data_IF_020337929949
#
_entry.id   IF_020337929949
#
_cell.length_a   1.000
_cell.length_b   1.000
_cell.length_c   1.000
_cell.angle_alpha   90.00
_cell.angle_beta   90.00
_cell.angle_gamma   90.00
#
_symmetry.space_group_name_H-M   'P 1'
#
loop_
_entity.id
_entity.type
_entity.pdbx_description
1 polymer ?
#
# COMPACT_ATOMS: atom_id res chain seq x y z
N UNK A 1 19.29 -11.10 -11.26
CA UNK A 1 18.72 -10.56 -10.19
C UNK A 1 17.58 -11.50 -9.66
N UNK A 2 17.30 -11.10 -7.77
CA UNK A 2 16.33 -11.47 -7.40
C UNK A 2 15.37 -10.96 -7.33
N UNK A 3 13.80 -11.08 -7.80
CA UNK A 3 12.89 -10.54 -7.92
C UNK A 3 11.83 -11.08 -7.06
N UNK A 4 11.40 -10.37 -6.20
CA UNK A 4 10.12 -10.38 -5.39
C UNK A 4 9.03 -9.76 -5.84
N UNK A 5 7.89 -10.82 -6.67
CA UNK A 5 6.64 -10.16 -6.66
C UNK A 5 5.62 -10.21 -5.51
N UNK A 6 4.97 -9.17 -5.31
CA UNK A 6 3.84 -9.02 -3.96
C UNK A 6 2.30 -9.01 -4.96
N UNK A 7 2.08 -10.21 -4.88
CA UNK A 7 0.87 -10.47 -5.52
C UNK A 7 -0.53 -9.95 -4.91
N UNK A 8 -0.77 -8.55 -4.85
CA UNK A 8 -1.35 -7.83 -4.42
C UNK A 8 -3.16 -8.94 -4.45
N UNK A 9 -3.69 -8.87 -5.39
CA UNK A 9 -4.76 -9.66 -6.21
C UNK A 9 -5.40 -10.89 -4.90
N UNK A 10 -6.59 -10.91 -4.41
CA UNK A 10 -7.54 -11.67 -3.91
C UNK A 10 -8.01 -12.99 -4.46
N UNK A 11 -7.58 -12.74 -6.22
CA UNK A 11 -7.90 -13.91 -6.74
C UNK A 11 -6.87 -14.77 -7.05
N UNK A 12 -5.64 -14.75 -6.35
CA UNK A 12 -4.38 -15.69 -6.33
C UNK A 12 -3.30 -15.68 -7.80
N UNK A 13 -3.56 -17.42 -8.29
CA UNK A 13 -2.86 -17.35 -9.57
C UNK A 13 -3.77 -17.05 -10.54
N UNK A 14 -5.23 -16.61 -10.45
CA UNK A 14 -6.21 -16.27 -11.41
C UNK A 14 -5.82 -14.40 -11.96
N UNK A 15 -5.40 -13.89 -11.04
CA UNK A 15 -4.91 -12.54 -11.27
C UNK A 15 -4.36 -12.16 -12.62
N UNK A 16 -5.35 -11.66 -13.34
CA UNK A 16 -4.55 -10.69 -15.02
C UNK A 16 -3.27 -10.10 -14.32
N UNK A 17 -3.38 -8.87 -13.04
CA UNK A 17 -2.54 -8.37 -12.90
C UNK A 17 -0.50 -9.43 -12.68
N UNK A 18 -1.35 -10.44 -12.35
CA UNK A 18 0.20 -11.09 -12.02
C UNK A 18 0.29 -11.68 -13.13
N UNK A 19 -0.50 -12.24 -14.64
CA UNK A 19 -0.17 -12.77 -15.58
C UNK A 19 1.12 -12.02 -16.20
N UNK A 20 1.24 -10.59 -16.17
CA UNK A 20 1.87 -9.81 -16.80
C UNK A 20 3.18 -10.11 -16.18
N UNK A 21 3.31 -10.02 -14.75
CA UNK A 21 4.43 -10.33 -13.90
C UNK A 21 5.20 -11.93 -14.19
N UNK A 22 4.18 -12.79 -14.41
CA UNK A 22 4.19 -14.17 -15.10
C UNK A 22 5.03 -14.10 -16.53
N UNK A 23 4.36 -13.02 -17.11
CA UNK A 23 5.07 -13.03 -18.39
C UNK A 23 6.80 -12.68 -18.77
N UNK A 24 6.93 -11.82 -17.57
CA UNK A 24 8.29 -11.30 -17.27
C UNK A 24 8.35 -12.08 -17.18
N UNK A 25 8.90 -13.17 -16.30
CA UNK A 25 9.55 -14.41 -15.94
C UNK A 25 9.57 -14.90 -16.96
N UNK A 26 9.12 -15.32 -17.77
CA UNK A 26 9.58 -16.08 -19.13
C UNK A 26 10.38 -15.61 -20.45
N UNK A 27 9.98 -14.22 -19.81
CA UNK A 27 11.32 -13.14 -21.14
C UNK A 27 12.35 -13.04 -20.08
N UNK A 28 12.73 -12.81 -19.02
CA UNK A 28 13.26 -12.71 -18.62
C UNK A 28 14.46 -13.61 -17.33
N UNK A 29 14.62 -14.94 -18.36
CA UNK A 29 14.99 -16.38 -17.88
C UNK A 29 16.22 -15.69 -16.64
N UNK A 30 17.32 -15.27 -16.97
CA UNK A 30 18.58 -14.57 -16.16
C UNK A 30 18.02 -14.06 -15.37
N UNK A 31 16.82 -13.61 -14.81
CA UNK A 31 16.15 -13.08 -13.40
C UNK A 31 15.61 -14.39 -12.55
N UNK A 32 15.37 -14.08 -11.11
CA UNK A 32 15.11 -15.41 -10.29
C UNK A 32 13.73 -14.71 -9.78
N UNK A 33 12.59 -14.72 -10.43
CA UNK A 33 11.00 -14.76 -9.41
C UNK A 33 11.02 -15.37 -8.41
N UNK A 34 10.37 -14.92 -7.07
CA UNK A 34 9.77 -15.40 -6.68
C UNK A 34 8.52 -14.70 -6.37
N UNK A 35 7.17 -15.27 -5.87
CA UNK A 35 6.04 -14.70 -6.22
C UNK A 35 5.32 -14.77 -4.40
N UNK A 36 5.09 -14.12 -4.01
CA UNK A 36 4.11 -13.98 -2.83
C UNK A 36 2.42 -12.94 -2.86
N UNK A 37 1.68 -14.29 -2.44
CA UNK A 37 0.30 -13.89 -2.74
C UNK A 37 -0.59 -13.25 -1.82
N UNK A 38 0.33 -12.06 -1.58
CA UNK A 38 -0.40 -11.25 -0.29
C UNK A 38 -1.62 -10.37 -0.30
N UNK A 39 -2.74 -10.75 -1.14
CA UNK A 39 -4.00 -10.73 -1.25
C UNK A 39 -4.84 -11.97 -0.44
N UNK A 40 -3.92 -12.73 -0.86
CA UNK A 40 -4.81 -13.89 -0.53
C UNK A 40 -4.49 -14.77 1.18
N UNK A 41 -3.21 -14.22 1.07
CA UNK A 41 -1.89 -14.80 2.85
C UNK A 41 -2.19 -13.80 3.89
N UNK A 42 -2.98 -12.31 3.54
CA UNK A 42 -2.79 -11.33 4.34
C UNK A 42 -3.00 -11.68 5.66
N UNK A 43 -3.76 -12.59 6.05
CA UNK A 43 -3.91 -13.11 7.51
C UNK A 43 -3.01 -13.82 8.10
N UNK A 44 -2.42 -14.45 7.37
CA UNK A 44 -1.61 -15.97 7.82
C UNK A 44 -0.07 -14.94 7.98
N UNK A 45 0.20 -13.52 7.38
CA UNK A 45 1.07 -12.74 7.46
C UNK A 45 1.08 -12.02 8.29
N UNK A 46 -0.01 -11.63 9.02
CA UNK A 46 -0.47 -11.09 10.30
C UNK A 46 0.18 -11.79 11.59
N UNK A 47 -0.08 -13.28 11.30
CA UNK A 47 0.32 -14.05 12.71
C UNK A 47 2.12 -14.29 12.81
N UNK A 48 2.41 -14.21 11.43
CA UNK A 48 3.79 -14.58 11.07
C UNK A 48 4.56 -14.05 10.24
N UNK A 49 5.45 -12.73 10.48
CA UNK A 49 5.83 -11.57 8.99
C UNK A 49 7.35 -12.57 8.75
N UNK A 50 7.78 -12.90 9.92
CA UNK A 50 9.62 -13.75 10.21
C UNK A 50 9.94 -13.80 8.39
N UNK A 51 9.06 -15.33 7.74
CA UNK A 51 8.88 -15.80 6.34
C UNK A 51 9.14 -14.64 5.45
N UNK A 52 8.34 -13.87 5.92
CA UNK A 52 8.47 -12.55 4.39
C UNK A 52 9.40 -11.61 4.49
N UNK A 53 9.83 -11.59 5.72
CA UNK A 53 10.90 -10.75 5.99
C UNK A 53 12.78 -11.39 5.71
N UNK A 54 12.21 -12.50 5.78
CA UNK A 54 13.66 -13.21 5.31
C UNK A 54 14.03 -12.89 3.68
N UNK A 55 12.71 -13.22 3.05
CA UNK A 55 12.61 -12.83 1.36
C UNK A 55 12.85 -11.79 0.80
N UNK A 56 12.48 -10.77 1.82
CA UNK A 56 12.68 -8.89 1.27
C UNK A 56 14.29 -8.56 1.67
N UNK A 57 14.53 -9.28 2.35
CA UNK A 57 15.94 -8.72 3.06
C UNK A 57 17.04 -9.46 1.62
N UNK A 58 16.46 -10.82 0.93
CA UNK A 58 17.39 -11.58 0.33
C UNK A 58 17.05 -10.91 -1.63
N UNK A 59 16.34 -10.21 -1.46
CA UNK A 59 15.75 -9.72 -2.88
C UNK A 59 16.62 -8.38 -3.75
N UNK A 60 16.78 -8.14 -4.70
CA UNK A 60 17.60 -6.99 -5.26
C UNK A 60 16.13 -6.33 -5.75
N UNK A 61 15.28 -6.33 -5.93
CA UNK A 61 13.51 -6.11 -6.54
C UNK A 61 12.51 -6.15 -5.95
N UNK A 62 11.56 -5.55 -5.44
CA UNK A 62 10.22 -5.63 -5.10
C UNK A 62 9.56 -5.56 -6.45
N UNK A 63 8.66 -6.01 -6.63
CA UNK A 63 7.18 -5.87 -7.37
C UNK A 63 5.98 -5.33 -6.82
N UNK A 64 5.11 -4.74 -6.35
CA UNK A 64 3.78 -4.71 -5.90
C UNK A 64 3.06 -4.92 -7.21
N UNK A 65 2.83 -6.28 -7.62
CA UNK A 65 1.73 -6.88 -8.51
C UNK A 65 -0.10 -6.68 -8.07
N UNK A 66 -0.64 -5.54 -8.63
CA UNK A 66 -2.00 -5.70 -8.00
C UNK A 66 -2.84 -4.86 -9.23
N UNK A 67 -4.56 -5.41 -8.76
CA UNK A 67 -5.13 -5.02 -10.01
C UNK A 67 -6.00 -3.73 -9.28
N UNK A 68 -6.76 -2.20 -10.11
CA UNK A 68 -7.07 -1.16 -9.50
C UNK A 68 -8.41 -1.40 -9.93
N UNK A 69 -9.27 -1.69 -8.82
CA UNK A 69 -10.91 -2.27 -9.01
C UNK A 69 -11.51 -0.98 -8.78
N UNK A 70 -10.74 0.10 -7.78
CA UNK A 70 -11.98 1.43 -7.77
C UNK A 70 -11.22 2.51 -8.02
N UNK A 71 -9.97 2.90 -7.22
CA UNK A 71 -9.85 3.91 -6.54
C UNK A 71 -8.04 3.78 -5.96
N UNK A 72 -7.93 2.45 -5.46
CA UNK A 72 -6.51 2.27 -4.43
C UNK A 72 -6.06 0.63 -4.46
N UNK A 73 -5.02 0.92 -4.25
CA UNK A 73 -4.68 -0.29 -3.85
C UNK A 73 -5.41 -0.98 -2.89
N UNK A 74 -5.36 -2.95 -3.37
CA UNK A 74 -6.53 -3.96 -2.48
C UNK A 74 -5.79 -3.46 -1.09
N UNK A 75 -6.74 -3.60 0.18
CA UNK A 75 -6.71 -3.16 1.50
C UNK A 75 -5.67 -4.17 1.99
N UNK A 76 -5.62 -5.50 1.46
CA UNK A 76 -4.27 -6.28 1.54
C UNK A 76 -3.32 -6.11 1.49
N UNK A 77 -3.01 -5.24 0.63
CA UNK A 77 -1.83 -4.41 0.19
C UNK A 77 -1.54 -3.26 1.49
N UNK A 78 -2.91 -2.74 1.91
CA UNK A 78 -2.30 -1.64 2.79
C UNK A 78 -2.09 -2.10 4.46
N UNK A 79 -2.77 -3.27 4.58
CA UNK A 79 -2.17 -4.19 5.50
C UNK A 79 -0.99 -4.62 5.89
N UNK A 80 -0.04 -4.72 4.95
CA UNK A 80 1.08 -5.39 4.35
C UNK A 80 2.07 -4.82 4.63
N UNK A 81 1.54 -3.36 3.88
CA UNK A 81 2.86 -2.33 4.14
C UNK A 81 2.50 -1.81 5.56
N UNK A 82 1.50 -1.85 6.31
CA UNK A 82 1.60 -1.45 8.13
C UNK A 82 2.90 -2.52 8.50
N UNK A 83 2.42 -3.98 8.24
CA UNK A 83 3.21 -4.92 8.69
C UNK A 83 4.63 -4.86 8.11
N UNK A 84 5.43 -4.21 7.33
CA UNK A 84 6.47 -3.81 6.64
C UNK A 84 7.02 -2.48 7.62
N UNK A 85 5.80 -1.48 7.87
CA UNK A 85 6.67 -0.88 8.31
C UNK A 85 6.41 -0.78 9.72
N UNK A 86 5.70 -1.79 10.62
CA UNK A 86 6.24 -2.44 12.11
C UNK A 86 7.29 -3.57 11.87
N UNK A 87 8.00 -4.12 10.98
CA UNK A 87 8.27 -5.14 11.28
C UNK A 87 9.96 -4.97 11.82
N UNK A 88 10.20 -3.60 11.57
CA UNK A 88 11.87 -3.10 12.02
C UNK A 88 12.65 -3.35 10.80
N UNK A 89 12.25 -3.91 9.95
CA UNK A 89 13.55 -4.12 8.62
C UNK A 89 13.63 -2.79 8.13
N UNK A 90 14.91 -3.33 7.82
CA UNK A 90 15.53 -1.37 7.58
C UNK A 90 15.65 -2.41 5.78
N UNK A 91 14.50 -1.19 4.81
CA UNK A 91 14.13 -1.52 3.44
C UNK A 91 14.88 -0.43 2.59
N UNK A 92 16.07 0.39 3.73
CA UNK A 92 16.77 1.88 2.81
C UNK A 92 16.79 1.38 1.29
N UNK A 93 17.28 2.16 0.74
CA UNK A 93 17.64 1.47 -0.84
C UNK A 93 17.37 0.56 -1.58
N UNK A 94 16.54 0.05 -1.06
CA UNK A 94 15.96 -1.40 -1.88
C UNK A 94 15.00 -1.01 -2.92
N UNK A 95 15.77 -1.67 -4.25
CA UNK A 95 14.46 -0.84 -5.45
C UNK A 95 13.44 -1.80 -5.51
N UNK A 96 12.22 -0.52 -6.07
CA UNK A 96 11.04 -1.24 -5.95
C UNK A 96 10.00 -0.73 -7.17
N UNK A 97 9.44 -1.27 -7.54
CA UNK A 97 8.64 -0.56 -8.50
C UNK A 97 7.11 -1.41 -8.59
N UNK A 98 5.91 -1.01 -9.64
CA UNK A 98 4.56 -1.47 -9.35
C UNK A 98 4.44 -2.03 -10.62
N UNK A 99 3.34 -3.23 -10.53
CA UNK A 99 2.68 -3.28 -11.90
C UNK A 99 0.89 -3.52 -11.60
N UNK A 100 0.55 -2.50 -12.29
CA UNK A 100 -1.37 -2.51 -12.25
C UNK A 100 -2.07 -3.09 -13.39
N UNK A 101 -3.04 -3.69 -13.24
CA UNK A 101 -4.45 -3.87 -14.03
C UNK A 101 -5.19 -3.05 -13.69
N UNK A 102 -5.87 -2.62 -15.18
CA UNK A 102 -7.04 -1.96 -14.05
C UNK A 102 -7.79 -1.26 -15.94
N UNK A 103 -8.90 -0.48 -15.64
CA UNK A 103 -9.48 0.19 -17.29
C UNK A 103 -9.33 1.80 -17.04
N UNK A 104 -7.85 2.04 -16.63
CA UNK A 104 -7.74 3.25 -16.86
C UNK A 104 -8.10 4.42 -15.73
N UNK A 105 -8.64 3.71 -14.70
CA UNK A 105 -9.26 4.79 -13.70
C UNK A 105 -8.51 5.29 -12.66
N UNK A 106 -8.15 6.37 -12.20
CA UNK A 106 -7.63 6.55 -10.97
C UNK A 106 -6.12 6.00 -10.37
N UNK A 107 -5.35 4.84 -11.25
CA UNK A 107 -4.50 4.47 -11.28
C UNK A 107 -3.17 5.34 -10.74
N UNK A 108 -3.37 6.65 -10.75
CA UNK A 108 -2.31 7.46 -10.57
C UNK A 108 -2.34 7.81 -8.98
N UNK A 109 -3.19 7.46 -8.04
CA UNK A 109 -4.23 7.60 -6.98
C UNK A 109 -3.21 6.06 -6.40
N UNK A 110 -3.62 5.04 -7.03
CA UNK A 110 -3.51 3.63 -6.65
C UNK A 110 -1.66 3.76 -6.49
N UNK A 111 -1.27 4.16 -7.71
CA UNK A 111 0.51 4.33 -8.10
C UNK A 111 1.00 4.76 -6.39
N UNK A 112 0.73 6.47 -6.71
CA UNK A 112 1.08 7.34 -5.78
C UNK A 112 1.38 6.68 -4.69
N UNK A 113 -0.10 5.59 -3.91
CA UNK A 113 0.07 5.35 -2.29
C UNK A 113 0.78 4.18 -2.70
N UNK A 114 1.37 3.29 -3.44
CA UNK A 114 2.56 2.73 -3.52
C UNK A 114 3.69 3.39 -3.47
N UNK A 115 3.82 4.48 -4.17
CA UNK A 115 4.84 4.81 -4.05
C UNK A 115 5.76 5.88 -2.85
N UNK A 116 4.56 6.69 -2.08
CA UNK A 116 4.74 7.17 -1.16
C UNK A 116 4.84 6.30 0.54
N UNK A 117 4.27 5.00 0.38
CA UNK A 117 4.50 4.32 1.25
C UNK A 117 5.72 3.40 1.15
N UNK A 118 6.80 2.93 -0.02
CA UNK A 118 7.82 2.46 0.09
C UNK A 118 8.72 4.00 0.21
N UNK A 119 8.89 4.80 -0.39
CA UNK A 119 9.64 6.22 -0.08
C UNK A 119 10.05 6.61 1.39
N UNK A 120 8.75 6.72 2.02
CA UNK A 120 9.07 6.70 3.52
C UNK A 120 9.78 5.72 4.45
N UNK A 121 9.35 4.07 3.62
CA UNK A 121 10.81 3.15 3.98
C UNK A 121 11.86 2.89 3.56
N UNK A 122 12.45 4.39 2.94
CA UNK A 122 13.99 4.73 2.46
C UNK A 122 13.95 3.93 1.19
N UNK A 123 13.18 3.12 0.35
CA UNK A 123 13.23 2.26 -0.80
C UNK A 123 13.46 3.27 -2.40
N UNK A 124 14.11 2.76 -2.99
CA UNK A 124 14.51 3.60 -4.56
C UNK A 124 13.20 2.81 -5.19
N UNK A 125 12.43 4.15 -5.96
CA UNK A 125 11.21 3.37 -6.00
C UNK A 125 11.28 3.77 -7.91
N UNK A 126 10.73 2.93 -8.62
CA UNK A 126 11.09 3.07 -9.61
C UNK A 126 9.72 3.12 -10.29
N UNK A 127 9.70 4.14 -11.50
CA UNK A 127 7.70 4.21 -12.39
C UNK A 127 7.44 3.22 -12.78
N UNK A 128 6.29 2.68 -12.20
CA UNK A 128 5.37 1.46 -12.33
C UNK A 128 4.95 1.08 -13.58
N UNK A 129 4.28 0.06 -13.88
CA UNK A 129 3.66 0.09 -15.13
C UNK A 129 1.64 -0.12 -14.79
N UNK A 130 1.02 0.80 -15.35
CA UNK A 130 -0.40 0.44 -15.49
C UNK A 130 -0.50 -0.20 -16.68
N UNK A 131 -1.25 -1.44 -16.68
CA UNK A 131 -1.64 -2.00 -17.62
C UNK A 131 -3.40 -1.51 -18.05
N UNK A 132 -3.79 -2.12 -19.19
CA UNK A 132 -5.17 -2.26 -19.67
C UNK A 132 -5.39 -4.05 -19.09
N UNK A 133 -6.89 -4.63 -18.87
CA UNK A 133 -7.04 -6.26 -18.84
C UNK A 133 -6.26 -6.36 -19.67
N UNK A 134 -6.75 -6.27 -21.38
CA UNK A 134 -6.57 -7.10 -22.15
C UNK A 134 -4.73 -7.12 -22.76
N UNK A 135 -4.10 -5.97 -22.45
CA UNK A 135 -2.83 -5.69 -23.04
C UNK A 135 -2.36 -6.99 -23.56
N UNK A 136 -1.91 -7.93 -22.50
CA UNK A 136 -0.98 -8.89 -22.39
C UNK A 136 -1.67 -9.93 -23.62
N UNK A 137 -2.75 -9.81 -24.24
CA UNK A 137 -3.58 -10.30 -25.75
C UNK A 137 -2.77 -9.62 -26.54
N UNK A 138 -2.60 -8.46 -26.30
CA UNK A 138 -1.92 -7.59 -28.03
C UNK A 138 -0.44 -7.61 -27.91
N UNK A 139 -0.12 -7.63 -29.21
CA UNK A 139 1.45 -7.33 -29.33
C UNK A 139 1.92 -5.83 -28.82
N UNK A 140 1.08 -5.12 -28.85
CA UNK A 140 1.59 -3.66 -28.29
C UNK A 140 2.06 -3.97 -26.62
N UNK A 141 0.86 -4.38 -26.11
CA UNK A 141 1.29 -4.30 -25.14
C UNK A 141 2.25 -5.21 -23.79
N UNK A 142 2.46 -6.27 -24.67
CA UNK A 142 3.31 -7.39 -24.52
C UNK A 142 4.99 -6.96 -24.46
N UNK A 143 4.87 -5.94 -25.61
CA UNK A 143 5.91 -5.05 -25.85
C UNK A 143 6.05 -4.32 -24.79
N UNK A 144 5.37 -3.62 -24.89
CA UNK A 144 5.30 -2.92 -23.50
C UNK A 144 5.60 -2.93 -21.89
N UNK A 145 5.04 -3.96 -21.75
CA UNK A 145 5.43 -4.96 -20.47
C UNK A 145 6.75 -5.11 -20.59
N UNK A 146 7.42 -5.88 -21.86
CA UNK A 146 9.21 -6.12 -21.63
C UNK A 146 9.94 -4.90 -21.74
N UNK A 147 9.76 -3.54 -22.28
CA UNK A 147 10.30 -2.31 -21.95
C UNK A 147 10.30 -1.88 -20.82
N UNK A 148 9.13 -2.16 -20.04
CA UNK A 148 9.30 -1.38 -19.03
C UNK A 148 10.37 -1.99 -17.95
N UNK A 149 9.99 -3.84 -18.32
CA UNK A 149 11.07 -4.34 -17.21
C UNK A 149 12.48 -3.92 -17.78
N UNK A 150 12.81 -4.00 -19.04
CA UNK A 150 14.65 -3.73 -19.29
C UNK A 150 14.69 -2.07 -18.81
N UNK A 151 13.19 -0.95 -19.07
CA UNK A 151 13.95 0.04 -18.34
C UNK A 151 14.07 -0.21 -16.87
N UNK A 152 13.57 -1.24 -15.91
CA UNK A 152 13.69 -1.61 -14.86
C UNK A 152 14.74 -1.71 -14.25
N UNK A 153 15.35 -2.65 -15.28
CA UNK A 153 16.67 -3.40 -15.06
C UNK A 153 17.97 -2.01 -15.26
N UNK A 154 17.79 -1.38 -16.56
CA UNK A 154 18.42 -0.60 -16.79
C UNK A 154 18.58 0.61 -15.82
N UNK A 155 17.28 1.14 -15.08
CA UNK A 155 17.64 1.92 -13.73
C UNK A 155 18.06 1.07 -12.70
N UNK A 156 18.24 -0.14 -12.56
CA UNK A 156 18.74 -0.52 -10.98
C UNK A 156 20.37 -0.79 -11.04
N UNK A 157 21.00 -0.94 -12.55
CA UNK A 157 22.46 -0.77 -12.79
C UNK A 157 23.00 0.74 -13.09
N UNK A 158 22.15 1.26 -13.00
CA UNK A 158 22.67 2.60 -12.93
C UNK A 158 22.08 3.71 -11.81
N UNK A 159 21.55 3.00 -10.77
CA UNK A 159 20.93 3.87 -9.71
C UNK A 159 19.95 4.69 -10.36
N UNK A 160 19.02 4.80 -10.96
CA UNK A 160 18.29 5.45 -11.14
C UNK A 160 16.80 5.26 -10.40
N UNK A 161 16.37 6.00 -9.80
CA UNK A 161 14.86 6.45 -9.06
C UNK A 161 14.25 7.58 -9.08
N UNK A 162 13.17 7.57 -8.83
CA UNK A 162 12.25 8.39 -8.76
C UNK A 162 12.66 9.32 -7.01
N UNK A 163 12.95 10.35 -6.82
CA UNK A 163 13.40 10.96 -5.63
C UNK A 163 11.84 11.75 -5.04
N UNK A 164 11.87 11.42 -3.39
CA UNK A 164 10.68 12.09 -2.74
C UNK A 164 11.15 13.80 -2.78
N UNK A 165 10.04 14.53 -3.20
CA UNK A 165 10.27 15.88 -2.97
C UNK A 165 10.50 16.45 -1.77
N UNK A 166 11.53 16.94 -1.46
CA UNK A 166 12.08 17.49 0.39
C UNK A 166 10.57 18.14 0.35
N UNK A 167 9.73 17.64 1.32
CA UNK A 167 8.64 18.73 2.03
C UNK A 167 9.03 19.07 3.34
N UNK A 168 10.07 19.78 3.33
CA UNK A 168 10.88 20.42 4.76
C UNK A 168 9.49 21.02 5.64
N UNK A 169 8.55 20.64 6.02
CA UNK A 169 7.50 20.87 6.79
C UNK A 169 7.13 19.48 7.11
N UNK A 170 8.06 19.79 8.48
CA UNK A 170 7.90 18.67 9.88
C UNK A 170 6.24 19.15 10.17
N UNK A 171 5.48 17.84 9.92
CA UNK A 171 3.50 18.06 10.85
C UNK A 171 3.94 18.21 12.40
N UNK A 172 3.63 19.90 12.83
CA UNK A 172 3.67 19.92 14.45
C UNK A 172 2.61 19.41 15.02
N UNK A 173 2.77 18.65 15.73
CA UNK A 173 1.36 18.00 16.96
C UNK A 173 1.06 19.20 17.45
N UNK A 174 -0.41 19.50 16.93
CA UNK A 174 -1.07 20.45 17.30
C UNK A 174 -1.99 20.02 18.41
N UNK A 175 -1.84 20.47 20.02
CA UNK A 175 -2.64 19.96 20.99
C UNK A 175 -4.46 20.06 20.50
N UNK A 176 -5.19 19.11 20.83
CA UNK A 176 -6.58 19.66 21.15
C UNK A 176 -6.94 21.01 21.92
N UNK A 177 -7.87 21.36 21.48
CA UNK A 177 -8.40 22.94 22.25
C UNK A 177 -9.21 22.35 22.80
N UNK A 178 -9.09 22.67 23.82
CA UNK A 178 -10.49 22.77 25.19
C UNK A 178 -11.61 23.75 24.47
N UNK A 179 -13.08 23.24 24.14
CA UNK A 179 -13.84 23.79 23.94
C UNK A 179 -15.35 23.34 24.96
N UNK A 180 -15.78 24.38 24.99
CA UNK A 180 -16.84 24.32 26.11
C UNK A 180 -18.21 23.87 25.37
N UNK A 181 -18.51 22.81 25.62
CA UNK A 181 -19.92 22.28 24.72
C UNK A 181 -21.45 22.67 25.49
N UNK A 182 -21.75 22.79 24.45
CA UNK A 182 -22.62 23.78 24.11
C UNK A 182 -23.92 23.00 24.99
N UNK A 183 -25.12 23.62 25.89
CA UNK A 183 -26.15 23.50 26.61
C UNK A 183 -27.31 23.09 25.95
N UNK A 184 -27.64 23.13 24.17
CA UNK A 184 -28.36 23.07 23.96
C UNK A 184 -28.90 21.63 23.95
N UNK A 185 -30.27 21.43 23.83
CA UNK A 185 -30.59 20.44 23.81
C UNK A 185 -30.36 19.65 22.49
N UNK A 186 -29.67 18.68 22.50
CA UNK A 186 -29.01 17.82 21.57
C UNK A 186 -30.32 16.60 20.63
N UNK A 187 -30.66 16.61 19.74
CA UNK A 187 -31.68 15.94 19.08
C UNK A 187 -30.83 14.97 18.31
N UNK A 188 -31.51 13.86 17.90
CA UNK A 188 -31.30 12.81 17.13
C UNK A 188 -30.07 11.72 17.15
N UNK A 189 -29.26 10.14 16.72
CA UNK A 189 -28.43 9.66 17.67
C UNK A 189 -27.31 9.61 15.94
N UNK A 190 -26.18 10.08 16.69
CA UNK A 190 -25.25 9.81 15.42
C UNK A 190 -23.92 8.70 16.37
N UNK A 191 -23.65 7.77 15.37
CA UNK A 191 -22.67 7.19 16.12
C UNK A 191 -20.92 7.39 15.43
N UNK A 192 -20.22 7.58 16.38
CA UNK A 192 -19.11 7.66 15.90
C UNK A 192 -18.32 6.18 16.19
N UNK A 193 -17.49 5.95 15.01
CA UNK A 193 -17.21 4.45 14.99
C UNK A 193 -15.60 4.66 14.81
N UNK A 194 -14.97 4.54 15.81
CA UNK A 194 -13.10 4.58 16.24
C UNK A 194 -12.58 3.17 16.51
N UNK A 195 -11.10 3.18 15.87
CA UNK A 195 -10.19 1.95 16.56
C UNK A 195 -9.12 2.57 17.49
N UNK A 196 -9.68 3.37 18.01
CA UNK A 196 -8.38 3.74 19.09
C UNK A 196 -7.80 3.00 20.17
N UNK A 197 -6.83 3.10 19.99
CA UNK A 197 -6.09 2.27 21.57
C UNK A 197 -6.19 2.87 22.79
N UNK A 198 -6.53 1.46 23.69
CA UNK A 198 -6.93 2.32 25.49
C UNK A 198 -6.11 3.37 25.54
N UNK A 199 -5.05 4.00 25.33
CA UNK A 199 -3.61 4.50 25.58
C UNK A 199 -4.04 6.08 24.54
N UNK A 200 -4.95 5.90 23.51
CA UNK A 200 -4.31 7.06 22.36
C UNK A 200 -5.44 8.24 22.49
N UNK A 201 -4.71 8.93 23.64
CA UNK A 201 -5.28 9.66 24.09
C UNK A 201 -5.42 11.33 23.51
N UNK A 202 -4.42 11.13 22.16
CA UNK A 202 -5.00 12.49 21.32
C UNK A 202 -6.44 11.88 19.99
N UNK A 203 -6.22 10.87 19.94
CA UNK A 203 -7.73 10.93 19.09
C UNK A 203 -8.60 10.98 19.66
N UNK A 204 -8.86 9.98 21.44
CA UNK A 204 -9.80 10.88 22.06
C UNK A 204 -10.20 12.42 22.28
N UNK A 205 -9.08 12.87 22.90
CA UNK A 205 -9.16 14.65 22.63
C UNK A 205 -10.22 15.07 21.07
N UNK A 206 -9.47 14.60 20.38
CA UNK A 206 -10.33 14.38 18.94
C UNK A 206 -11.55 14.20 18.96
N UNK A 207 -11.85 13.46 19.52
CA UNK A 207 -13.32 12.85 19.35
C UNK A 207 -14.33 13.36 20.62
N UNK A 208 -13.56 13.69 21.65
CA UNK A 208 -14.40 14.43 22.17
C UNK A 208 -14.46 16.30 22.11
N UNK A 209 -13.41 16.81 21.43
CA UNK A 209 -13.93 17.93 20.82
C UNK A 209 -14.53 18.01 19.85
N UNK A 210 -15.17 16.91 19.11
CA UNK A 210 -16.21 16.48 18.27
C UNK A 210 -17.40 16.46 18.51
N UNK A 211 -17.46 15.93 19.45
CA UNK A 211 -18.71 15.48 20.10
C UNK A 211 -19.26 17.18 21.04
N UNK A 212 -18.29 17.77 21.59
CA UNK A 212 -18.70 19.34 22.24
C UNK A 212 -19.15 19.89 21.35
N UNK A 213 -18.92 20.21 19.71
CA UNK A 213 -19.36 21.10 18.92
C UNK A 213 -20.30 20.45 18.05
N UNK A 214 -20.58 19.01 18.11
CA UNK A 214 -22.09 18.05 17.25
C UNK A 214 -23.24 18.90 18.03
N UNK A 215 -23.93 18.90 17.46
CA UNK A 215 -25.54 19.36 17.52
C UNK A 215 -26.34 18.42 17.76
N UNK A 216 -26.08 17.47 17.17
CA UNK A 216 -26.71 15.84 17.76
C UNK A 216 -26.45 14.73 18.15
N UNK A 217 -27.22 14.11 19.50
CA UNK A 217 -26.42 13.19 20.51
C UNK A 217 -25.74 12.49 19.95
N UNK A 218 -24.72 12.09 20.65
CA UNK A 218 -23.38 10.75 19.75
C UNK A 218 -23.12 10.05 20.44
N UNK A 219 -23.01 8.70 20.23
CA UNK A 219 -22.39 7.71 20.77
C UNK A 219 -21.37 7.20 20.45
N UNK A 220 -19.95 6.34 20.97
CA UNK A 220 -18.72 6.13 20.20
C UNK A 220 -19.18 4.56 20.75
N UNK A 221 -18.43 4.06 19.31
CA UNK A 221 -18.72 2.56 19.31
C UNK A 221 -17.21 2.00 18.33
N UNK A 222 -16.35 1.63 19.82
CA UNK A 222 -14.63 1.14 19.39
C UNK A 222 -14.67 -0.33 18.76
N UNK A 223 -14.32 0.10 17.55
CA UNK A 223 -14.77 -1.54 17.02
C UNK A 223 -13.43 -2.47 17.54
N UNK A 224 -12.47 -1.70 17.95
CA UNK A 224 -11.14 -2.64 18.38
C UNK A 224 -11.70 -3.28 19.44
N UNK A 225 -12.78 -2.94 20.30
CA UNK A 225 -13.55 -4.06 20.89
C UNK A 225 -14.49 -5.48 20.70
N UNK A 226 -14.30 -5.25 19.25
CA UNK A 226 -14.80 -6.60 18.92
C UNK A 226 -14.24 -7.85 17.99
N UNK A 227 -14.34 -8.60 18.03
CA UNK A 227 -13.22 -9.90 17.42
C UNK A 227 -13.71 -9.62 16.23
N UNK A 228 -12.49 -9.77 15.42
CA UNK A 228 -12.30 -9.80 14.11
C UNK A 228 -12.59 -11.04 13.09
#
# INVERSE_FOLDING_TARGET
MKVLVLNGSPKGDYSITLQTSLYLEKNFPEHKFHFLHVGRYIKSFEKDFSAVSDVITDVDLIIFSYPVYTFIAPSQLHRFIELLKTSGLNLSGKFVTQITTSKHFYDVTAHKYIQDNCQDLGMKYIKGLSADMDDLLTENGRKEAKKFFEYVCWSIEHDIYETIPNYTVTAKYLPVSAVTSSQDEKGGDVVIVTDYAKDDKQLNDMIDRFRAVLKYKSRIVNISEYPC
#
